data_IF_077522370356
#
_entry.id   IF_077522370356
#
_cell.length_a   1.000
_cell.length_b   1.000
_cell.length_c   1.000
_cell.angle_alpha   90.00
_cell.angle_beta   90.00
_cell.angle_gamma   90.00
#
_symmetry.space_group_name_H-M   'P 1'
#
loop_
_entity.id
_entity.type
_entity.pdbx_description
1 polymer ?
#
# COMPACT_ATOMS: atom_id res chain seq x y z
N UNK A 1 4.65 21.46 7.68
CA UNK A 1 4.74 20.67 7.20
C UNK A 1 5.01 20.89 5.49
N UNK A 2 5.40 19.55 4.86
CA UNK A 2 6.22 19.58 3.88
C UNK A 2 4.58 19.89 2.88
N UNK A 3 4.59 20.33 1.61
CA UNK A 3 3.34 20.58 0.80
C UNK A 3 3.29 19.04 0.03
N UNK A 4 4.24 18.58 0.24
CA UNK A 4 4.17 17.46 -1.13
C UNK A 4 3.45 16.27 0.30
N UNK A 5 4.02 16.59 1.31
CA UNK A 5 3.40 15.86 2.52
C UNK A 5 1.74 15.79 2.49
N UNK A 6 1.45 16.50 2.30
CA UNK A 6 -0.17 17.03 2.50
C UNK A 6 -0.64 16.62 1.66
N UNK A 7 -0.38 16.52 0.57
CA UNK A 7 -0.64 16.12 -0.81
C UNK A 7 -1.07 14.65 -0.92
N UNK A 8 0.22 14.01 -0.59
CA UNK A 8 0.31 12.55 -0.49
C UNK A 8 -0.66 12.04 0.48
N UNK A 9 -0.98 12.25 1.51
CA UNK A 9 -1.38 11.85 2.26
C UNK A 9 -3.03 12.48 2.84
N UNK A 10 -3.66 13.05 1.79
CA UNK A 10 -5.05 13.55 1.36
C UNK A 10 -5.75 12.44 1.71
N UNK A 11 -6.96 12.30 2.00
CA UNK A 11 -7.94 11.73 1.31
C UNK A 11 -8.40 11.30 0.57
N UNK A 12 -8.74 10.49 0.55
CA UNK A 12 -9.16 9.35 -1.31
C UNK A 12 -10.06 11.10 -1.82
N UNK A 13 -10.01 11.63 -3.07
CA UNK A 13 -10.44 12.11 -3.52
C UNK A 13 -11.44 11.52 -4.51
N UNK A 14 -12.47 11.98 -4.89
CA UNK A 14 -13.86 11.45 -5.04
C UNK A 14 -13.58 10.85 -6.76
N UNK A 15 -12.42 11.39 -7.43
CA UNK A 15 -11.78 11.05 -8.45
C UNK A 15 -11.26 9.66 -8.23
N UNK A 16 -10.48 9.56 -7.36
CA UNK A 16 -10.00 7.91 -6.94
C UNK A 16 -10.93 7.52 -6.53
N UNK A 17 -11.59 7.86 -5.57
CA UNK A 17 -12.79 6.75 -5.15
C UNK A 17 -13.95 6.26 -6.03
N UNK A 18 -14.35 6.88 -6.88
CA UNK A 18 -15.16 6.61 -7.86
C UNK A 18 -14.82 5.95 -9.88
N UNK A 19 -13.58 6.62 -9.61
CA UNK A 19 -12.74 5.88 -10.83
C UNK A 19 -11.54 4.83 -10.82
N UNK A 20 -10.81 5.25 -9.96
CA UNK A 20 -9.23 4.87 -9.89
C UNK A 20 -9.33 3.34 -8.89
N UNK A 21 -9.87 3.41 -7.76
CA UNK A 21 -10.29 2.47 -6.75
C UNK A 21 -11.04 1.14 -7.58
N UNK A 22 -12.21 1.37 -8.09
CA UNK A 22 -12.85 0.14 -8.68
C UNK A 22 -12.18 -0.48 -9.90
N UNK A 23 -10.98 0.05 -10.31
CA UNK A 23 -10.42 -0.43 -11.44
C UNK A 23 -8.80 -1.25 -10.88
N UNK A 24 -8.52 -0.54 -10.23
CA UNK A 24 -7.64 -0.72 -8.65
C UNK A 24 -8.00 -2.72 -8.37
N UNK A 25 -8.71 -2.48 -7.68
CA UNK A 25 -9.43 -3.23 -6.76
C UNK A 25 -9.51 -4.64 -7.82
N UNK A 26 -10.26 -4.38 -9.49
CA UNK A 26 -10.15 -5.48 -10.48
C UNK A 26 -9.12 -6.02 -10.25
N UNK A 27 -8.17 -4.97 -10.81
CA UNK A 27 -6.60 -5.36 -11.57
C UNK A 27 -5.92 -6.44 -10.27
N UNK A 28 -5.67 -5.80 -9.47
CA UNK A 28 -5.24 -6.62 -7.82
C UNK A 28 -5.55 -7.65 -7.57
N UNK A 29 -7.04 -7.88 -7.70
CA UNK A 29 -7.43 -9.49 -8.05
C UNK A 29 -7.34 -10.26 -8.23
N UNK A 30 -6.57 -10.01 -9.67
CA UNK A 30 -6.26 -11.05 -10.66
C UNK A 30 -4.63 -11.27 -10.02
N UNK A 31 -3.76 -10.57 -9.00
CA UNK A 31 -2.45 -11.25 -9.05
C UNK A 31 -2.31 -11.92 -8.04
N UNK A 32 -2.75 -13.22 -8.09
CA UNK A 32 -2.30 -14.13 -7.56
C UNK A 32 -1.52 -14.69 -7.37
N UNK A 33 -0.53 -15.07 -6.13
CA UNK A 33 0.84 -15.61 -6.11
C UNK A 33 1.94 -14.53 -6.14
N UNK A 34 3.28 -15.33 -5.74
CA UNK A 34 4.57 -14.11 -5.89
C UNK A 34 4.86 -13.70 -7.75
N UNK A 35 4.62 -14.78 -8.39
CA UNK A 35 4.81 -14.47 -9.94
C UNK A 35 4.36 -13.54 -10.64
N UNK A 36 3.22 -13.25 -9.75
CA UNK A 36 2.24 -12.34 -10.13
C UNK A 36 2.28 -11.00 -9.66
N UNK A 37 3.26 -10.67 -9.03
CA UNK A 37 3.01 -9.64 -8.65
C UNK A 37 3.78 -8.30 -9.36
N UNK A 38 3.22 -6.74 -8.54
CA UNK A 38 3.21 -5.76 -9.67
C UNK A 38 3.66 -5.08 -8.56
N UNK A 39 4.60 -4.23 -9.25
CA UNK A 39 5.11 -2.58 -8.45
C UNK A 39 4.35 -1.75 -9.07
N UNK A 40 4.71 -0.86 -7.61
CA UNK A 40 4.00 0.38 -7.52
C UNK A 40 4.16 1.13 -9.22
N UNK A 41 5.35 1.27 -9.74
CA UNK A 41 5.90 2.01 -11.16
C UNK A 41 5.06 1.23 -12.16
N UNK A 42 5.15 0.45 -12.21
CA UNK A 42 4.52 -0.86 -13.14
C UNK A 42 2.66 -0.22 -13.09
N UNK A 43 2.34 -0.63 -11.78
CA UNK A 43 0.54 0.08 -11.91
C UNK A 43 0.78 1.22 -12.06
N UNK A 44 1.51 2.15 -11.54
CA UNK A 44 1.51 4.14 -12.20
C UNK A 44 1.04 4.06 -13.87
N UNK A 45 2.52 3.07 -14.16
CA UNK A 45 2.51 3.19 -15.84
C UNK A 45 1.07 2.72 -16.47
N UNK A 46 0.85 1.22 -15.89
CA UNK A 46 -0.71 0.86 -16.38
C UNK A 46 -1.70 1.64 -16.28
N UNK A 47 -1.95 2.62 -15.34
CA UNK A 47 -3.24 3.38 -15.37
C UNK A 47 -2.72 4.34 -16.63
N UNK A 48 -1.49 4.82 -16.07
CA UNK A 48 -0.91 5.76 -17.06
C UNK A 48 -1.73 5.66 -18.88
N UNK A 49 -1.25 4.86 -19.05
CA UNK A 49 -1.30 4.15 -20.91
C UNK A 49 -2.94 3.54 -20.93
N UNK A 50 -3.43 3.80 -19.96
CA UNK A 50 -4.85 3.70 -20.01
C UNK A 50 -5.87 4.94 -20.05
N UNK A 51 -5.16 5.94 -19.60
CA UNK A 51 -5.94 7.10 -19.59
C UNK A 51 -6.02 7.69 -18.05
N UNK A 52 -5.34 7.51 -17.59
CA UNK A 52 -5.53 7.56 -15.82
C UNK A 52 -4.53 8.69 -15.42
N UNK A 53 -5.04 9.25 -14.36
CA UNK A 53 -3.81 10.44 -14.12
C UNK A 53 -3.85 10.06 -12.50
N UNK A 54 -2.79 9.97 -12.22
CA UNK A 54 -2.24 9.21 -10.67
C UNK A 54 -0.69 9.05 -10.60
N UNK A 55 -0.28 9.20 -9.34
CA UNK A 55 1.00 9.56 -8.87
C UNK A 55 1.55 8.23 -8.26
N UNK A 56 2.58 7.92 -8.03
CA UNK A 56 3.15 6.63 -7.80
C UNK A 56 2.81 6.61 -5.42
N UNK A 57 2.82 8.38 -5.14
CA UNK A 57 2.44 8.40 -3.87
C UNK A 57 0.96 7.68 -3.53
N UNK A 58 -0.07 8.58 -4.70
CA UNK A 58 -1.55 8.62 -4.53
C UNK A 58 -1.68 6.70 -4.83
N UNK A 59 -0.80 5.81 -5.66
CA UNK A 59 -1.15 4.42 -5.77
C UNK A 59 -0.92 3.72 -4.48
N UNK A 60 0.16 3.93 -3.64
CA UNK A 60 0.45 3.56 -2.23
C UNK A 60 -0.91 3.96 -1.13
N UNK A 61 -1.39 5.27 -1.22
CA UNK A 61 -2.58 5.39 -0.71
C UNK A 61 -3.81 4.37 -0.91
N UNK A 62 -3.96 4.79 -2.25
CA UNK A 62 -5.00 3.59 -2.51
C UNK A 62 -5.23 1.93 -2.38
N UNK A 63 -3.62 1.49 -2.65
CA UNK A 63 -3.68 0.06 -2.11
C UNK A 63 -3.98 0.09 -0.87
N UNK A 64 -3.28 1.08 -0.20
CA UNK A 64 -3.34 1.20 1.30
C UNK A 64 -5.11 0.99 2.09
N UNK A 65 -5.70 1.78 1.29
CA UNK A 65 -7.28 1.77 1.58
C UNK A 65 -7.78 0.35 1.14
N UNK A 66 -6.92 -0.12 -0.11
CA UNK A 66 -7.40 -1.49 -0.43
C UNK A 66 -7.84 -2.53 0.85
N UNK A 67 -6.23 -2.86 0.98
CA UNK A 67 -5.58 -3.68 2.52
C UNK A 67 -6.46 -3.51 3.59
N UNK A 68 -6.73 -2.23 3.94
CA UNK A 68 -7.68 -2.03 4.98
C UNK A 68 -9.15 -1.95 5.31
N UNK A 69 -9.40 -1.63 4.22
CA UNK A 69 -10.95 -2.08 4.08
C UNK A 69 -11.38 -3.63 3.21
N UNK A 70 -10.15 -4.50 3.28
CA UNK A 70 -10.34 -5.94 2.84
C UNK A 70 -11.06 -5.80 1.23
N UNK A 71 -11.16 -4.83 0.87
CA UNK A 71 -11.62 -4.86 -1.11
C UNK A 71 -10.80 -5.96 -1.59
N UNK A 72 -9.77 -5.91 -1.50
CA UNK A 72 -8.92 -7.23 -1.78
C UNK A 72 -8.64 -8.21 -1.43
N UNK A 73 -8.67 -9.00 -0.23
CA UNK A 73 -8.54 -9.75 0.82
C UNK A 73 -7.41 -10.69 0.55
N UNK A 74 -6.50 -10.51 1.54
CA UNK A 74 -5.27 -11.05 1.66
C UNK A 74 -4.01 -10.38 0.47
N UNK A 75 -4.75 -9.11 -0.01
CA UNK A 75 -3.81 -8.64 -0.80
C UNK A 75 -2.10 -7.98 0.01
N UNK A 76 -0.91 -8.39 -0.12
CA UNK A 76 0.02 -7.85 1.08
C UNK A 76 1.28 -7.75 -0.14
N UNK A 77 2.15 -6.76 0.62
CA UNK A 77 3.25 -6.39 -0.10
C UNK A 77 4.62 -6.88 0.39
N UNK A 78 5.65 -7.20 -1.02
CA UNK A 78 7.09 -7.98 -0.55
C UNK A 78 7.97 -7.11 -1.84
N UNK A 79 8.83 -7.30 -1.69
CA UNK A 79 10.21 -6.94 -2.48
C UNK A 79 9.69 -7.13 -3.60
N UNK A 80 8.85 -8.33 -3.65
CA UNK A 80 8.52 -8.69 -5.31
C UNK A 80 7.31 -7.70 -5.82
N UNK A 81 6.88 -6.86 -4.95
CA UNK A 81 5.72 -5.91 -5.55
C UNK A 81 4.11 -6.52 -4.70
N UNK A 82 3.11 -5.99 -5.48
CA UNK A 82 1.75 -6.84 -4.44
C UNK A 82 1.04 -8.12 -4.94
N UNK A 83 0.42 -9.06 -4.26
CA UNK A 83 0.36 -9.51 -4.85
C UNK A 83 -0.69 -10.30 -3.79
N UNK A 84 -1.74 -11.15 -4.35
CA UNK A 84 -2.83 -11.90 -3.18
C UNK A 84 -2.25 -12.95 -3.26
N UNK A 85 -1.92 -13.42 -2.04
CA UNK A 85 -1.40 -15.08 -1.27
C UNK A 85 -3.07 -15.78 -0.61
N UNK A 86 -2.75 -16.90 -1.06
CA UNK A 86 -3.52 -17.75 -0.83
C UNK A 86 -2.57 -19.02 0.98
N UNK A 87 -1.52 -18.65 0.10
CA UNK A 87 -0.76 -19.75 1.26
C UNK A 87 -0.43 -18.84 3.09
N UNK A 88 -0.61 -20.00 3.84
CA UNK A 88 -1.21 -19.55 5.11
C UNK A 88 0.47 -18.79 5.41
N UNK A 89 1.39 -19.70 5.40
CA UNK A 89 2.64 -19.46 5.84
C UNK A 89 3.36 -18.26 5.50
N UNK A 90 2.66 -17.51 4.33
CA UNK A 90 3.00 -16.77 3.16
C UNK A 90 2.55 -15.32 4.31
N UNK A 91 1.41 -15.69 4.21
CA UNK A 91 0.39 -14.37 5.23
C UNK A 91 0.78 -13.93 6.62
N UNK A 92 1.38 -15.31 7.46
CA UNK A 92 1.96 -15.37 8.65
C UNK A 92 3.46 -14.82 8.77
N UNK A 93 4.42 -14.83 7.87
CA UNK A 93 5.56 -14.15 7.74
C UNK A 93 5.73 -12.81 7.10
N UNK A 94 4.55 -12.75 6.48
CA UNK A 94 4.07 -11.13 6.34
C UNK A 94 3.32 -9.94 7.35
N UNK A 95 2.55 -11.38 8.13
CA UNK A 95 2.49 -10.53 9.73
C UNK A 95 3.13 -9.95 10.47
N UNK A 96 4.31 -11.13 10.39
CA UNK A 96 5.52 -10.79 11.55
C UNK A 96 6.38 -10.04 10.83
N UNK A 97 6.68 -9.55 9.77
CA UNK A 97 7.30 -8.23 9.05
C UNK A 97 6.84 -7.30 9.50
N UNK A 98 5.25 -7.21 9.10
CA UNK A 98 4.50 -5.76 9.61
C UNK A 98 5.01 -5.64 11.31
N UNK A 99 4.76 -6.32 12.24
CA UNK A 99 5.05 -6.26 13.81
C UNK A 99 6.61 -5.83 13.89
N UNK A 100 7.57 -6.35 13.04
CA UNK A 100 8.95 -6.22 13.64
C UNK A 100 9.05 -4.85 13.19
N UNK A 101 8.56 -4.35 12.01
CA UNK A 101 8.66 -3.21 11.22
C UNK A 101 7.60 -1.58 12.76
N UNK A 102 6.92 -2.33 13.19
CA UNK A 102 5.96 -1.97 14.07
C UNK A 102 7.12 -1.52 15.44
N UNK A 103 7.81 -2.84 15.70
CA UNK A 103 8.39 -2.67 17.06
C UNK A 103 9.70 -1.55 16.78
N UNK A 104 10.36 -1.53 15.77
CA UNK A 104 11.48 -0.88 15.28
C UNK A 104 10.72 0.57 15.17
N UNK A 105 10.00 0.60 14.56
CA UNK A 105 9.23 2.56 14.69
C UNK A 105 8.94 2.98 15.91
N UNK A 106 8.71 2.06 17.15
CA UNK A 106 8.16 2.43 18.01
C UNK A 106 9.16 2.32 19.25
N UNK A 107 10.49 1.78 18.71
CA UNK A 107 11.76 1.82 19.74
C UNK A 107 12.07 3.47 18.93
N UNK A 108 12.18 3.59 18.24
CA UNK A 108 13.19 5.53 17.63
C UNK A 108 11.98 6.01 18.55
N UNK A 109 10.58 6.25 18.32
CA UNK A 109 9.59 7.01 18.70
C UNK A 109 9.89 7.51 20.13
N UNK A 110 10.09 6.15 21.14
CA UNK A 110 9.70 6.11 22.43
C UNK A 110 11.51 6.74 22.99
N UNK A 111 12.52 6.41 22.28
CA UNK A 111 13.80 6.73 22.27
C UNK A 111 13.85 8.22 21.79
N UNK A 112 13.77 8.74 21.01
CA UNK A 112 13.30 10.45 20.98
C UNK A 112 12.44 11.27 21.87
N UNK A 113 11.16 10.42 22.33
CA UNK A 113 10.51 11.32 23.55
C UNK A 113 10.98 11.45 24.41
N UNK A 114 11.95 10.49 24.89
CA UNK A 114 12.67 10.35 26.52
C UNK A 114 14.00 11.13 26.23
N UNK A 115 14.59 11.20 25.10
CA UNK A 115 15.55 12.00 24.94
C UNK A 115 15.54 13.79 24.97
N UNK A 116 13.75 14.05 24.92
CA UNK A 116 13.29 15.77 24.53
C UNK A 116 12.54 15.91 25.64
N UNK A 117 12.40 14.77 26.53
CA UNK A 117 11.47 14.88 27.56
C UNK A 117 9.91 15.25 27.69
N UNK A 118 9.47 14.57 26.33
CA UNK A 118 7.98 14.68 26.35
C UNK A 118 7.37 13.84 26.84
#
# INVERSE_FOLDING_TARGET
MLDGFEKETAPLSEYEETTLLPVMVRCLSLKRGAKNAVKNGFICSRLKDAGYSVSEARIRKLINHIRVHGLVPRLIATSAGYYVSDDQEDLERYIASLRGRENAIRSVREAILSQVGL
#
